data_IF_674149189246
#
_entry.id   IF_674149189246
#
_cell.length_a   1.000
_cell.length_b   1.000
_cell.length_c   1.000
_cell.angle_alpha   90.00
_cell.angle_beta   90.00
_cell.angle_gamma   90.00
#
_symmetry.space_group_name_H-M   'P 1'
#
loop_
_entity.id
_entity.type
_entity.pdbx_description
1 polymer ?
#
# COMPACT_ATOMS: atom_id res chain seq x y z
N UNK A 1 -5.71 4.88 -14.27
CA UNK A 1 -5.25 3.71 -13.42
C UNK A 1 -6.42 3.85 -12.39
N UNK A 2 -6.86 2.59 -11.50
CA UNK A 2 -7.43 2.34 -10.48
C UNK A 2 -6.77 2.63 -9.14
N UNK A 3 -6.76 3.30 -8.00
CA UNK A 3 -5.71 3.50 -6.93
C UNK A 3 -7.06 3.07 -5.65
N UNK A 4 -6.05 3.12 -4.76
CA UNK A 4 -6.36 3.93 -3.24
C UNK A 4 -5.47 4.20 -2.87
N UNK A 5 -5.39 5.73 -1.72
CA UNK A 5 -4.69 6.41 -1.75
C UNK A 5 -4.61 6.34 -0.08
N UNK A 6 -3.65 6.39 1.15
CA UNK A 6 -3.27 5.65 2.28
C UNK A 6 -2.33 6.47 2.51
N UNK A 7 -1.70 6.30 4.15
CA UNK A 7 -1.31 6.39 4.69
C UNK A 7 -0.42 5.63 5.15
N UNK A 8 1.04 5.84 5.56
CA UNK A 8 2.00 3.83 5.22
C UNK A 8 1.69 3.50 6.95
N UNK A 9 1.33 4.20 7.28
CA UNK A 9 0.60 3.48 8.49
C UNK A 9 -0.61 2.43 8.47
N UNK A 10 -1.17 2.97 7.85
CA UNK A 10 -2.39 2.25 7.05
C UNK A 10 -1.92 0.58 6.45
N UNK A 11 -0.83 0.93 5.44
CA UNK A 11 -0.19 -0.60 4.78
C UNK A 11 0.35 -1.00 5.74
N UNK A 12 1.15 -0.53 6.56
CA UNK A 12 1.91 -1.27 7.78
C UNK A 12 1.01 -2.16 8.52
N UNK A 13 -0.27 -1.72 8.83
CA UNK A 13 -1.12 -2.68 9.41
C UNK A 13 -1.95 -3.40 8.65
N UNK A 14 -2.25 -3.30 7.04
CA UNK A 14 -2.41 -3.90 6.53
C UNK A 14 -1.46 -5.24 5.73
N UNK A 15 -0.61 -5.11 5.68
CA UNK A 15 0.94 -6.41 5.77
C UNK A 15 1.32 -7.00 6.79
N UNK A 16 0.59 -6.24 8.11
CA UNK A 16 0.77 -6.90 9.71
C UNK A 16 0.07 -8.01 10.04
N UNK A 17 -0.96 -8.26 8.74
CA UNK A 17 -1.75 -9.75 9.44
C UNK A 17 -0.69 -11.04 8.42
N UNK A 18 -0.79 -12.24 9.58
CA UNK A 18 0.21 -12.77 9.47
C UNK A 18 0.43 -13.46 8.39
N UNK A 19 1.15 -13.98 8.05
CA UNK A 19 1.86 -14.78 6.53
C UNK A 19 1.44 -13.64 5.16
N UNK A 20 1.67 -12.49 4.98
CA UNK A 20 0.99 -11.26 3.74
C UNK A 20 2.88 -11.07 4.04
N UNK A 21 2.90 -11.20 1.86
CA UNK A 21 4.13 -10.03 1.77
C UNK A 21 3.52 -9.24 0.59
N UNK A 22 4.57 -7.98 0.62
CA UNK A 22 5.76 -7.65 1.60
C UNK A 22 5.64 -7.67 3.40
N UNK A 23 6.24 -7.83 4.00
CA UNK A 23 6.20 -8.13 5.39
C UNK A 23 6.57 -5.89 6.21
N UNK A 24 5.99 -5.72 7.17
CA UNK A 24 6.11 -4.78 7.64
C UNK A 24 7.96 -4.20 7.50
N UNK A 25 8.25 -4.59 7.74
CA UNK A 25 10.48 -4.47 7.92
C UNK A 25 10.95 -4.56 6.74
N UNK A 26 10.39 -5.16 5.57
CA UNK A 26 10.69 -5.05 4.39
C UNK A 26 9.93 -3.56 3.39
N UNK A 27 9.02 -2.96 3.73
CA UNK A 27 7.97 -1.93 3.44
C UNK A 27 9.04 -0.87 4.10
N UNK A 28 9.42 -0.70 5.54
CA UNK A 28 10.60 0.24 6.20
C UNK A 28 11.86 0.48 5.44
N UNK A 29 12.65 -0.81 5.30
CA UNK A 29 13.62 -0.27 4.88
C UNK A 29 13.55 0.06 3.23
N UNK A 30 12.68 0.38 2.45
CA UNK A 30 12.33 0.71 1.70
C UNK A 30 11.91 2.19 1.51
N UNK A 31 11.76 2.57 2.98
CA UNK A 31 11.56 4.31 3.07
C UNK A 31 9.61 4.34 3.42
N UNK A 32 9.38 3.39 3.94
CA UNK A 32 7.88 3.92 4.31
C UNK A 32 7.89 3.87 5.66
N UNK A 33 7.60 4.62 6.16
CA UNK A 33 6.95 5.23 7.87
C UNK A 33 5.36 5.61 7.85
N UNK A 34 5.00 5.97 9.04
CA UNK A 34 3.26 6.23 9.49
C UNK A 34 3.15 7.76 8.58
N UNK A 35 4.01 8.62 8.23
CA UNK A 35 3.96 9.44 7.48
C UNK A 35 4.21 9.13 5.87
N UNK A 36 4.17 8.51 5.36
CA UNK A 36 4.48 8.54 3.96
C UNK A 36 3.20 7.97 3.17
N UNK A 37 2.83 8.93 2.17
CA UNK A 37 1.88 8.68 1.36
C UNK A 37 1.54 7.47 0.40
N UNK A 38 0.60 6.69 0.79
CA UNK A 38 0.99 5.10 -0.51
C UNK A 38 -0.12 5.52 -1.21
N UNK A 39 0.20 4.63 -2.69
CA UNK A 39 -1.09 3.93 -3.26
C UNK A 39 -1.02 2.77 -3.71
N UNK A 40 -2.18 2.15 -3.41
CA UNK A 40 -2.06 0.80 -4.05
C UNK A 40 -2.80 0.56 -5.29
N UNK A 41 -2.45 -0.33 -6.24
CA UNK A 41 -3.00 -0.18 -7.31
C UNK A 41 -4.15 -1.47 -7.68
N UNK A 42 -5.01 -1.49 -8.47
CA UNK A 42 -5.97 -2.80 -8.97
C UNK A 42 -4.98 -3.72 -9.00
N UNK A 43 -3.29 -3.78 -9.31
CA UNK A 43 -2.94 -5.08 -10.06
C UNK A 43 -1.66 -5.19 -8.55
N UNK A 44 -2.12 -5.07 -7.29
CA UNK A 44 -1.57 -5.03 -6.13
C UNK A 44 0.15 -3.96 -6.13
N UNK A 45 0.37 -3.51 -7.16
CA UNK A 45 1.58 -2.91 -7.21
C UNK A 45 1.16 -1.51 -6.04
N UNK A 46 2.19 -1.37 -5.20
CA UNK A 46 2.53 -0.29 -3.83
C UNK A 46 3.60 0.83 -4.32
N UNK A 47 2.62 1.75 -4.50
CA UNK A 47 3.68 3.16 -4.62
C UNK A 47 3.69 3.88 -3.51
N UNK A 48 4.69 4.82 -3.36
CA UNK A 48 5.03 5.65 -2.37
C UNK A 48 5.27 7.14 -2.99
N UNK A 49 4.81 8.19 -2.50
CA UNK A 49 5.24 9.66 -2.67
C UNK A 49 6.31 9.97 -2.52
N UNK A 50 6.93 10.58 -3.21
CA UNK A 50 7.71 11.47 -3.39
C UNK A 50 7.65 12.76 -3.60
N UNK A 51 8.97 13.68 -3.62
CA UNK A 51 8.67 15.11 -4.13
C UNK A 51 8.22 15.17 -5.24
N UNK A 52 8.45 14.46 -5.96
CA UNK A 52 8.15 14.55 -8.08
C UNK A 52 7.15 14.05 -8.16
N UNK A 53 7.17 12.49 -8.14
CA UNK A 53 6.42 11.35 -8.86
C UNK A 53 6.10 10.24 -7.66
N UNK A 54 6.03 9.32 -7.76
CA UNK A 54 5.33 7.99 -7.64
C UNK A 54 6.55 6.96 -7.51
N UNK A 55 6.88 6.35 -6.94
CA UNK A 55 8.32 5.38 -7.11
C UNK A 55 7.14 4.33 -6.43
N UNK A 56 7.13 3.20 -7.69
CA UNK A 56 7.02 1.80 -7.30
C UNK A 56 7.67 0.80 -6.30
N UNK A 57 7.03 0.21 -4.89
CA UNK A 57 8.29 -0.10 -4.29
C UNK A 57 8.08 -1.80 -3.56
N UNK A 58 6.97 -1.95 -4.39
CA UNK A 58 6.45 -3.40 -3.99
C UNK A 58 5.33 -3.97 -4.52
N UNK A 59 4.49 -5.07 -3.87
CA UNK A 59 3.26 -5.70 -4.67
C UNK A 59 2.39 -6.10 -3.24
N UNK A 60 1.51 -6.15 -3.05
CA UNK A 60 0.84 -7.00 -2.44
C UNK A 60 0.30 -8.18 -2.99
N UNK A 61 0.29 -9.47 -2.61
CA UNK A 61 0.22 -10.69 -3.07
C UNK A 61 -1.57 -11.61 -2.13
N UNK A 62 -2.33 -11.98 -2.47
CA UNK A 62 -3.50 -12.91 -2.30
C UNK A 62 -4.33 -11.90 -2.65
N UNK A 63 -5.49 -11.89 -1.50
CA UNK A 63 -6.94 -11.36 -1.61
C UNK A 63 -6.38 -9.97 -1.03
N UNK A 64 -5.48 -9.03 -1.60
CA UNK A 64 -5.03 -7.88 -0.85
C UNK A 64 -6.33 -7.08 -1.39
N UNK A 65 -7.43 -7.00 -2.44
CA UNK A 65 -8.08 -6.34 -2.64
C UNK A 65 -9.44 -6.45 -1.63
N UNK A 66 -9.53 -7.20 -0.70
CA UNK A 66 -10.42 -7.36 -0.08
C UNK A 66 -10.29 -6.84 1.35
N UNK A 67 -8.63 -7.26 1.58
CA UNK A 67 -8.32 -6.60 2.79
C UNK A 67 -7.86 -5.07 3.13
N UNK A 68 -7.54 -4.34 1.76
CA UNK A 68 -7.29 -3.13 2.14
C UNK A 68 -8.61 -2.44 1.33
N UNK A 69 -9.31 -2.97 0.92
CA UNK A 69 -11.25 -2.13 1.11
C UNK A 69 -11.47 -2.15 2.40
N UNK A 70 -11.51 -3.90 3.23
CA UNK A 70 -12.38 -4.01 4.84
C UNK A 70 -10.99 -2.83 5.85
N UNK A 71 -9.95 -2.55 5.95
CA UNK A 71 -9.18 -1.62 6.40
C UNK A 71 -9.42 -0.59 6.16
N UNK A 72 -9.46 0.09 4.95
CA UNK A 72 -9.51 1.60 4.52
C UNK A 72 -10.73 2.08 4.61
N UNK A 73 -12.54 1.13 4.15
CA UNK A 73 -13.29 1.27 3.67
C UNK A 73 -13.29 2.46 2.80
N UNK A 74 -12.90 2.38 2.01
CA UNK A 74 -12.23 3.42 0.27
C UNK A 74 -12.32 2.21 -0.46
N UNK A 75 -13.53 3.68 -2.01
CA UNK A 75 -13.45 2.74 -2.81
C UNK A 75 -12.41 3.17 -3.76
N UNK A 76 -11.96 2.17 -5.05
CA UNK A 76 -10.99 2.42 -6.09
C UNK A 76 -11.32 3.86 -7.14
N UNK A 77 -10.40 4.65 -6.96
CA UNK A 77 -10.67 5.49 -7.86
C UNK A 77 -9.61 5.59 -8.62
N UNK A 78 -10.58 6.56 -10.16
CA UNK A 78 -9.32 6.66 -10.89
C UNK A 78 -8.40 8.15 -10.87
N UNK A 79 -7.25 7.37 -11.60
CA UNK A 79 -6.72 8.81 -11.83
C UNK A 79 -6.62 10.04 -12.83
#
# INVERSE_FOLDING_TARGET
>A
MQFIEMTGKTLLRIVSRDGDEPSPDELEEVGVNDESIIRVNRQGDIEIRRTRNWDLIGGLLGDYENRVQEETGLEWIEE
#
